data_IF_291767498389
#
_entry.id   IF_291767498389
#
_cell.length_a   1.000
_cell.length_b   1.000
_cell.length_c   1.000
_cell.angle_alpha   90.00
_cell.angle_beta   90.00
_cell.angle_gamma   90.00
#
_symmetry.space_group_name_H-M   'P 1'
#
loop_
_entity.id
_entity.type
_entity.pdbx_description
1 polymer ?
#
# COMPACT_ATOMS: atom_id res chain seq x y z
N UNK A 1 1.10 12.88 -16.79
CA UNK A 1 0.34 14.63 -16.85
C UNK A 1 0.76 15.03 -15.94
N UNK A 2 0.96 16.27 -16.21
CA UNK A 2 1.91 16.93 -14.94
C UNK A 2 0.49 17.45 -14.43
N UNK A 3 0.74 17.34 -12.85
CA UNK A 3 -0.36 17.94 -11.76
C UNK A 3 0.19 18.79 -11.42
N UNK A 4 0.40 20.45 -12.51
CA UNK A 4 0.48 21.76 -12.22
C UNK A 4 -0.12 22.57 -11.13
N UNK A 5 -1.05 21.84 -10.93
CA UNK A 5 -1.69 22.57 -9.40
C UNK A 5 -1.91 22.04 -8.00
N UNK A 6 -1.94 20.63 -7.97
CA UNK A 6 -1.89 20.11 -6.90
C UNK A 6 -0.41 19.98 -5.87
N UNK A 7 -0.80 20.41 -4.65
CA UNK A 7 0.50 20.89 -4.10
C UNK A 7 1.44 19.47 -3.77
N UNK A 8 2.68 19.65 -3.68
CA UNK A 8 3.88 18.76 -3.35
C UNK A 8 3.27 17.36 -2.33
N UNK A 9 2.47 17.90 -1.67
CA UNK A 9 1.78 16.16 -0.62
C UNK A 9 1.39 15.80 -0.96
N UNK A 10 0.10 16.10 -2.07
CA UNK A 10 -0.39 15.08 -2.63
C UNK A 10 -0.29 14.19 -3.71
N UNK A 11 1.08 15.06 -4.60
CA UNK A 11 1.57 14.96 -5.64
C UNK A 11 2.52 13.07 -5.02
N UNK A 12 3.42 13.64 -3.88
CA UNK A 12 3.80 12.79 -3.13
C UNK A 12 3.13 11.35 -2.93
N UNK A 13 1.88 11.86 -2.08
CA UNK A 13 0.59 10.74 -2.21
C UNK A 13 0.58 10.15 -2.94
N UNK A 14 0.10 10.45 -4.45
CA UNK A 14 -0.28 9.89 -5.30
C UNK A 14 1.08 9.01 -5.95
N UNK A 15 1.88 9.37 -5.46
CA UNK A 15 3.60 8.45 -6.18
C UNK A 15 3.30 7.33 -5.23
N UNK A 16 3.42 7.28 -3.58
CA UNK A 16 3.57 6.02 -2.84
C UNK A 16 2.23 5.33 -3.54
N UNK A 17 1.17 5.95 -3.45
CA UNK A 17 -0.13 5.34 -3.73
C UNK A 17 0.32 4.44 -5.13
N UNK A 18 1.01 4.79 -6.01
CA UNK A 18 1.48 3.96 -7.34
C UNK A 18 2.62 2.89 -7.15
N UNK A 19 3.02 3.10 -6.17
CA UNK A 19 4.45 2.07 -5.98
C UNK A 19 3.37 1.03 -4.41
N UNK A 20 2.18 1.17 -4.21
CA UNK A 20 1.71 -0.23 -3.53
C UNK A 20 1.86 -1.50 -4.17
N UNK A 21 2.38 -2.25 -3.22
CA UNK A 21 2.62 -3.61 -3.60
C UNK A 21 4.13 -3.58 -4.63
N UNK A 22 4.53 -2.78 -4.72
CA UNK A 22 5.52 -2.73 -5.66
C UNK A 22 7.47 -2.38 -4.41
N UNK A 23 6.70 -1.81 -3.31
CA UNK A 23 7.52 -1.35 -2.03
C UNK A 23 6.54 -1.81 -1.08
N UNK A 24 7.96 -2.17 -0.28
CA UNK A 24 7.35 -3.17 1.19
C UNK A 24 6.22 -1.90 1.83
N UNK A 25 5.27 -2.71 2.11
CA UNK A 25 4.37 -1.74 3.14
C UNK A 25 5.00 -1.13 4.43
N UNK A 26 5.68 -1.34 4.94
CA UNK A 26 6.04 -0.92 6.21
C UNK A 26 6.97 0.62 5.68
N UNK A 27 7.73 0.56 4.85
CA UNK A 27 8.23 1.87 4.25
C UNK A 27 7.48 2.60 3.74
N UNK A 28 6.07 2.02 2.44
CA UNK A 28 5.28 3.09 2.47
C UNK A 28 4.42 3.75 3.26
N UNK A 29 4.52 2.69 4.56
CA UNK A 29 4.10 3.33 5.40
C UNK A 29 4.73 4.27 6.85
N UNK A 30 6.00 4.10 6.51
CA UNK A 30 6.61 5.18 7.04
C UNK A 30 7.03 6.47 6.50
N UNK A 31 6.72 6.29 4.57
CA UNK A 31 6.76 7.09 3.98
C UNK A 31 5.80 8.26 4.21
N UNK A 32 4.41 7.83 4.42
CA UNK A 32 3.00 8.54 4.19
C UNK A 32 3.23 9.33 5.92
N UNK A 33 3.80 8.34 6.78
CA UNK A 33 3.77 9.57 8.47
C UNK A 33 4.81 10.77 8.14
N UNK A 34 6.12 10.22 7.12
CA UNK A 34 7.04 10.94 7.03
C UNK A 34 6.14 12.53 6.29
N UNK A 35 5.51 12.16 5.33
CA UNK A 35 4.60 13.20 4.17
C UNK A 35 3.56 13.73 5.09
N UNK A 36 3.03 12.82 6.17
CA UNK A 36 1.87 13.77 7.00
C UNK A 36 2.08 14.88 7.86
N UNK A 37 3.23 14.46 8.76
CA UNK A 37 4.56 15.56 9.28
C UNK A 37 5.32 16.31 9.13
N UNK A 38 4.98 16.85 7.40
CA UNK A 38 5.96 17.66 6.80
C UNK A 38 7.56 17.59 6.90
N UNK A 39 7.78 16.44 6.69
CA UNK A 39 8.95 15.94 6.09
C UNK A 39 8.83 15.25 4.78
N UNK A 40 8.75 15.99 3.57
CA UNK A 40 8.35 15.65 2.45
C UNK A 40 10.06 15.00 1.73
N UNK A 41 10.70 15.70 2.19
CA UNK A 41 12.47 15.45 1.47
C UNK A 41 12.94 14.12 2.29
N UNK A 42 12.15 13.65 3.73
CA UNK A 42 12.73 12.32 4.26
C UNK A 42 11.84 11.12 3.53
N UNK A 43 10.42 11.82 3.38
CA UNK A 43 9.59 10.45 2.94
C UNK A 43 10.43 10.34 1.18
N UNK A 44 10.41 11.58 0.30
CA UNK A 44 11.33 11.19 -0.90
C UNK A 44 12.63 10.41 -1.05
N UNK A 45 13.73 10.82 0.08
CA UNK A 45 14.80 10.13 0.23
C UNK A 45 14.34 8.38 0.43
N UNK A 46 13.85 8.39 1.83
CA UNK A 46 13.21 6.96 1.69
C UNK A 46 12.44 6.20 0.88
N UNK A 47 11.95 6.76 0.21
CA UNK A 47 11.16 6.00 -1.06
C UNK A 47 12.51 5.86 -2.13
N UNK A 48 13.14 6.51 -2.30
CA UNK A 48 14.24 6.45 -3.63
C UNK A 48 15.46 5.47 -2.90
N UNK A 49 15.55 5.57 -2.04
CA UNK A 49 16.79 4.44 -1.31
C UNK A 49 15.93 3.22 -1.12
N UNK A 50 14.21 2.83 -0.61
CA UNK A 50 13.88 2.03 -1.09
C UNK A 50 13.92 1.23 -2.85
N UNK A 51 13.79 1.97 -3.37
CA UNK A 51 13.51 1.60 -4.60
C UNK A 51 15.06 1.14 -5.13
N UNK A 52 16.28 1.83 -4.78
CA UNK A 52 17.61 1.57 -5.44
C UNK A 52 17.89 -0.03 -4.09
N UNK A 53 17.90 0.22 -3.16
CA UNK A 53 18.13 -1.04 -2.33
C UNK A 53 17.02 -2.02 -2.83
N UNK A 54 16.16 -2.40 -3.54
CA UNK A 54 15.46 -3.41 -3.69
C UNK A 54 15.22 -3.45 -4.66
N UNK A 55 16.24 -2.68 -5.61
CA UNK A 55 16.49 -2.52 -7.60
C UNK A 55 15.20 -2.70 -7.87
N UNK A 56 14.19 -2.14 -7.67
CA UNK A 56 12.48 -1.95 -8.07
C UNK A 56 12.85 -0.93 -9.43
N UNK A 57 12.34 -1.86 -10.45
CA UNK A 57 12.39 -0.83 -11.67
C UNK A 57 11.07 0.29 -11.20
N UNK A 58 11.93 1.21 -11.82
CA UNK A 58 10.48 2.42 -12.36
C UNK A 58 10.38 2.98 -13.55
N UNK A 59 9.35 3.78 -14.26
CA UNK A 59 9.26 4.24 -15.28
C UNK A 59 10.28 5.46 -15.75
N UNK A 60 10.92 5.43 -16.99
CA UNK A 60 11.11 6.82 -17.22
C UNK A 60 10.60 8.04 -16.51
N UNK A 61 9.33 7.77 -16.76
CA UNK A 61 8.17 9.09 -16.01
C UNK A 61 8.35 9.33 -15.10
N UNK A 62 8.36 8.00 -14.04
CA UNK A 62 8.56 8.15 -12.48
C UNK A 62 9.98 8.29 -12.37
N UNK A 63 11.06 8.11 -12.62
CA UNK A 63 12.09 8.33 -12.52
C UNK A 63 12.43 10.44 -12.64
N UNK A 64 11.91 10.71 -13.51
CA UNK A 64 11.68 12.43 -14.06
C UNK A 64 10.72 12.96 -12.87
N UNK A 65 9.85 12.88 -12.46
CA UNK A 65 8.84 13.15 -11.50
C UNK A 65 9.85 12.73 -10.20
N UNK A 66 10.31 11.58 -10.21
CA UNK A 66 11.05 11.83 -8.22
C UNK A 66 12.55 12.58 -8.42
N UNK A 67 13.30 12.76 -9.83
CA UNK A 67 14.08 13.74 -9.78
C UNK A 67 13.29 15.50 -9.66
N UNK A 68 12.04 15.35 -9.96
CA UNK A 68 11.26 16.49 -9.91
C UNK A 68 11.28 17.10 -8.23
N UNK A 69 10.88 16.18 -7.84
CA UNK A 69 10.48 16.13 -6.35
C UNK A 69 11.57 16.43 -5.33
N UNK A 70 12.68 15.87 -5.65
CA UNK A 70 14.09 15.86 -4.93
C UNK A 70 14.25 17.34 -4.72
N UNK A 71 14.54 17.26 -6.49
CA UNK A 71 14.94 19.25 -6.23
C UNK A 71 13.88 20.02 -5.77
N UNK A 72 12.58 19.74 -5.18
CA UNK A 72 11.99 21.01 -5.15
C UNK A 72 11.49 20.83 -3.58
N UNK A 73 12.49 19.57 -2.99
CA UNK A 73 12.34 19.57 -1.54
C UNK A 73 13.74 19.89 -1.24
N UNK A 74 14.75 19.99 -2.32
CA UNK A 74 16.14 20.42 -1.95
C UNK A 74 16.97 19.45 -1.55
N UNK A 75 16.66 18.05 -1.98
CA UNK A 75 17.47 17.15 -2.01
C UNK A 75 18.48 16.65 -2.80
N UNK A 76 18.70 15.66 -2.90
CA UNK A 76 20.20 15.25 -4.15
C UNK A 76 19.26 14.88 -5.30
N UNK A 77 19.15 15.61 -6.45
CA UNK A 77 18.24 14.76 -7.48
C UNK A 77 19.38 13.66 -7.96
N UNK A 78 20.39 13.74 -8.37
CA UNK A 78 21.14 12.99 -8.73
C UNK A 78 20.93 11.48 -8.00
N UNK A 79 20.27 11.39 -7.11
CA UNK A 79 19.75 10.26 -6.29
C UNK A 79 18.92 9.32 -7.41
N UNK A 80 17.86 9.99 -8.18
CA UNK A 80 16.95 9.69 -9.00
C UNK A 80 17.54 8.84 -10.31
N UNK A 81 18.51 9.73 -10.80
CA UNK A 81 19.63 9.06 -12.05
C UNK A 81 19.96 8.33 -11.66
N UNK A 82 20.17 7.16 -10.33
CA UNK A 82 21.04 5.83 -10.07
C UNK A 82 19.45 4.77 -10.14
N UNK A 83 18.46 5.17 -10.17
CA UNK A 83 17.35 4.30 -10.51
C UNK A 83 16.99 3.41 -11.39
N UNK A 84 16.93 1.91 -11.45
CA UNK A 84 16.74 1.40 -12.50
C UNK A 84 15.15 1.33 -13.31
N UNK A 85 15.85 2.32 -14.33
CA UNK A 85 14.95 3.01 -15.42
C UNK A 85 14.41 1.74 -16.39
N UNK A 86 13.19 1.46 -16.53
CA UNK A 86 12.08 0.62 -17.38
C UNK A 86 11.38 1.40 -18.26
N UNK A 87 11.76 0.39 -19.61
CA UNK A 87 10.70 1.12 -20.43
C UNK A 87 8.90 0.48 -19.98
N UNK A 88 8.58 -0.63 -19.59
CA UNK A 88 7.93 -1.42 -19.39
C UNK A 88 8.00 -1.91 -17.81
N UNK A 89 7.17 -1.84 -16.75
CA UNK A 89 6.92 -2.46 -15.60
C UNK A 89 6.88 -4.23 -15.23
N UNK A 90 7.37 -4.65 -15.09
CA UNK A 90 6.92 -6.00 -14.83
C UNK A 90 5.27 -5.85 -14.15
N UNK A 91 4.84 -7.16 -14.88
CA UNK A 91 3.49 -7.00 -14.02
C UNK A 91 3.51 -8.17 -12.94
N UNK A 92 3.16 -7.28 -11.78
CA UNK A 92 2.66 -7.70 -10.69
C UNK A 92 1.26 -8.44 -10.31
N UNK A 93 1.10 -9.72 -10.54
CA UNK A 93 -0.17 -10.18 -10.12
C UNK A 93 -0.08 -10.29 -8.66
N UNK A 94 -1.29 -9.17 -7.86
CA UNK A 94 -1.66 -9.50 -6.34
C UNK A 94 -2.68 -10.01 -6.59
N UNK A 95 -3.31 -10.78 -5.52
CA UNK A 95 -4.03 -12.24 -5.23
C UNK A 95 -4.77 -11.32 -3.67
N UNK A 96 -6.31 -11.00 -4.25
CA UNK A 96 -7.14 -9.99 -2.94
C UNK A 96 -7.76 -10.84 -2.43
N UNK A 97 -8.19 -10.97 -1.02
CA UNK A 97 -9.92 -12.07 -0.91
C UNK A 97 -10.47 -11.66 0.37
N UNK A 98 -11.94 -11.93 0.68
CA UNK A 98 -12.23 -11.70 1.94
C UNK A 98 -13.12 -13.09 2.36
N UNK A 99 -12.14 -14.06 2.78
CA UNK A 99 -12.65 -15.16 3.03
C UNK A 99 -12.78 -15.22 4.43
N UNK A 100 -11.84 -15.07 4.97
CA UNK A 100 -12.45 -13.87 6.40
C UNK A 100 -12.23 -13.04 6.84
N UNK A 101 -12.67 -12.59 7.65
CA UNK A 101 -13.37 -11.08 7.40
C UNK A 101 -12.92 -9.84 7.76
N UNK A 102 -12.10 -9.43 6.69
CA UNK A 102 -11.04 -8.65 6.95
C UNK A 102 -11.35 -7.06 7.59
N UNK A 103 -12.79 -6.91 7.79
CA UNK A 103 -13.48 -5.88 8.10
C UNK A 103 -13.43 -5.58 9.63
N UNK A 104 -12.85 -6.76 10.22
CA UNK A 104 -13.15 -7.45 12.00
C UNK A 104 -12.53 -6.30 12.79
N UNK A 105 -12.89 -5.86 13.52
CA UNK A 105 -12.32 -4.87 15.12
C UNK A 105 -11.92 -3.31 13.86
N UNK A 106 -12.06 -3.02 12.87
CA UNK A 106 -11.93 -2.22 12.25
C UNK A 106 -12.93 -0.68 12.21
N UNK A 107 -14.38 -1.27 12.95
CA UNK A 107 -15.16 -0.68 13.53
C UNK A 107 -14.92 0.30 14.72
N UNK A 108 -14.64 -0.54 15.12
CA UNK A 108 -14.54 -0.06 16.86
C UNK A 108 -13.17 0.56 16.69
N UNK A 109 -11.93 0.22 16.15
CA UNK A 109 -10.60 1.02 16.28
C UNK A 109 -10.89 2.02 15.53
N UNK A 110 -11.43 2.30 14.24
CA UNK A 110 -11.63 3.83 13.58
C UNK A 110 -12.62 4.54 14.14
N UNK A 111 -13.82 4.03 14.37
CA UNK A 111 -15.17 5.06 15.19
C UNK A 111 -14.72 6.37 15.12
N UNK A 112 -13.77 6.96 16.15
CA UNK A 112 -13.56 8.30 16.65
C UNK A 112 -12.87 8.82 15.54
N UNK A 113 -11.58 8.43 15.02
CA UNK A 113 -11.07 8.74 13.88
C UNK A 113 -12.11 9.18 12.52
N UNK A 114 -12.39 7.88 12.05
CA UNK A 114 -13.56 8.45 11.24
C UNK A 114 -14.57 9.55 10.84
N UNK A 115 -14.72 9.66 12.18
CA UNK A 115 -16.03 10.60 12.82
C UNK A 115 -15.36 12.29 12.54
N UNK A 116 -14.34 12.32 12.65
CA UNK A 116 -13.52 13.59 12.61
C UNK A 116 -13.01 13.90 11.63
N UNK A 117 -12.94 13.23 10.71
CA UNK A 117 -12.25 13.44 9.20
C UNK A 117 -13.85 13.40 8.08
N UNK A 118 -14.21 14.43 8.17
CA UNK A 118 -16.08 14.74 7.91
C UNK A 118 -15.57 14.66 6.05
N UNK A 119 -14.69 14.54 5.41
CA UNK A 119 -14.41 14.23 3.87
C UNK A 119 -14.12 12.57 3.56
N UNK A 120 -13.84 11.71 4.74
CA UNK A 120 -14.11 10.24 4.37
C UNK A 120 -15.24 9.95 3.76
N UNK A 121 -15.69 9.18 3.13
CA UNK A 121 -16.51 8.76 2.84
C UNK A 121 -16.94 7.30 2.36
N UNK A 122 -15.80 6.44 2.79
CA UNK A 122 -16.00 4.89 2.76
C UNK A 122 -14.77 4.45 3.52
N UNK A 123 -14.60 3.63 4.16
CA UNK A 123 -13.83 2.73 4.80
C UNK A 123 -14.25 0.78 3.99
N UNK A 124 -13.06 0.34 3.73
CA UNK A 124 -13.02 -0.88 3.10
C UNK A 124 -11.79 -1.72 3.41
N UNK A 125 -11.81 -2.76 3.58
CA UNK A 125 -11.01 -3.66 3.80
C UNK A 125 -10.94 -5.30 2.87
N UNK A 126 -9.69 -5.56 2.53
CA UNK A 126 -9.11 -7.22 1.95
C UNK A 126 -8.10 -7.25 2.71
N UNK A 127 -7.75 -8.63 2.05
CA UNK A 127 -6.81 -9.58 2.76
C UNK A 127 -6.02 -10.02 1.30
N UNK A 128 -4.51 -9.50 1.16
CA UNK A 128 -3.54 -9.43 0.21
C UNK A 128 -2.77 -10.84 0.93
N UNK A 129 -2.64 -12.05 0.21
CA UNK A 129 -2.24 -13.34 0.25
C UNK A 129 -0.97 -13.15 -0.83
N UNK A 130 -0.09 -11.84 -1.45
CA UNK A 130 0.49 -11.91 -2.42
C UNK A 130 1.94 -11.67 -1.50
N UNK A 131 2.94 -11.25 -1.77
CA UNK A 131 4.36 -10.57 -0.95
C UNK A 131 4.35 -8.55 -1.75
N UNK A 132 4.47 -7.82 -0.98
CA UNK A 132 4.51 -6.70 -1.55
C UNK A 132 6.24 -6.31 -1.30
N UNK A 133 6.75 -5.82 -1.99
CA UNK A 133 8.37 -5.53 -2.26
C UNK A 133 9.33 -6.27 -1.78
N UNK A 134 10.21 -6.27 -1.52
CA UNK A 134 11.62 -7.37 -1.87
C UNK A 134 11.55 -7.52 -0.50
N UNK A 135 11.23 -7.21 0.98
CA UNK A 135 11.21 -7.50 2.15
C UNK A 135 9.74 -7.71 2.43
N UNK A 136 8.48 -8.45 1.86
CA UNK A 136 7.79 -8.76 2.44
C UNK A 136 7.29 -9.00 3.79
N UNK A 137 6.15 -7.80 4.12
CA UNK A 137 5.62 -8.37 5.77
C UNK A 137 4.95 -9.41 5.71
N UNK A 138 4.49 -10.04 6.75
CA UNK A 138 3.82 -11.32 7.22
C UNK A 138 2.17 -11.32 5.88
N UNK A 139 2.09 -12.76 5.94
CA UNK A 139 0.57 -12.84 4.75
C UNK A 139 0.01 -13.53 5.65
N UNK A 140 -1.47 -13.37 5.35
CA UNK A 140 -1.92 -11.75 4.67
C UNK A 140 -2.15 -11.24 5.17
N UNK A 141 -1.61 -10.12 3.93
CA UNK A 141 -1.67 -8.94 4.56
C UNK A 141 -2.93 -7.99 4.81
N UNK A 142 -3.31 -7.54 5.80
CA UNK A 142 -4.48 -6.70 5.71
C UNK A 142 -4.50 -5.56 5.07
N UNK A 143 -5.60 -5.10 3.88
CA UNK A 143 -5.06 -3.65 3.39
C UNK A 143 -6.17 -2.89 3.66
N UNK A 144 -6.12 -1.70 4.09
CA UNK A 144 -7.48 -0.82 4.83
C UNK A 144 -7.35 0.61 3.35
N UNK A 145 -8.40 -0.23 2.71
CA UNK A 145 -8.88 1.07 1.52
C UNK A 145 -10.08 2.59 2.04
N UNK A 146 -9.49 3.39 2.08
CA UNK A 146 -10.19 4.64 2.70
C UNK A 146 -10.14 5.53 1.24
N UNK A 147 -11.76 5.81 0.95
CA UNK A 147 -12.01 6.53 0.09
C UNK A 147 -12.26 8.17 0.55
N UNK A 148 -11.87 9.41 -0.02
CA UNK A 148 -11.86 10.29 0.29
C UNK A 148 -12.56 11.29 -0.68
N UNK A 149 -13.41 12.18 -0.47
CA UNK A 149 -14.15 13.45 -0.95
C UNK A 149 -12.70 14.71 -1.60
N UNK A 150 -13.31 15.48 -2.58
CA UNK A 150 -12.69 16.73 -3.03
C UNK A 150 -11.65 17.34 -2.29
N UNK A 151 -12.30 17.33 -0.97
CA UNK A 151 -11.83 18.21 -0.34
C UNK A 151 -10.86 17.98 1.11
N UNK A 152 -10.76 16.58 0.88
CA UNK A 152 -9.71 15.50 1.84
C UNK A 152 -8.37 15.74 1.77
N UNK A 153 -7.43 15.57 2.72
CA UNK A 153 -6.34 15.62 2.75
C UNK A 153 -5.92 14.60 2.68
N UNK A 154 -5.07 13.54 1.81
CA UNK A 154 -5.11 11.85 1.69
C UNK A 154 -3.82 11.80 2.83
N UNK A 155 -2.78 12.29 2.43
CA UNK A 155 -1.71 12.50 3.30
C UNK A 155 -2.01 12.33 4.95
N UNK A 156 -2.60 13.45 5.59
CA UNK A 156 -3.13 13.45 7.11
C UNK A 156 -4.73 11.92 7.34
N UNK A 157 -4.96 12.04 6.45
CA UNK A 157 -6.21 11.19 6.16
C UNK A 157 -5.56 9.39 6.79
N UNK A 158 -4.69 9.44 6.03
CA UNK A 158 -3.75 7.57 5.84
C UNK A 158 -2.92 7.48 6.95
N UNK A 159 -2.60 8.89 7.88
CA UNK A 159 -1.48 9.02 8.92
C UNK A 159 -2.91 8.91 10.53
N UNK A 160 -3.53 9.28 10.22
CA UNK A 160 -4.28 9.24 11.12
C UNK A 160 -5.00 7.92 11.47
N UNK A 161 -5.67 7.37 9.88
CA UNK A 161 -6.31 5.92 9.96
C UNK A 161 -5.00 4.82 10.56
N UNK A 162 -3.98 5.17 10.02
CA UNK A 162 -2.94 4.34 10.17
C UNK A 162 -2.54 4.42 11.82
N UNK A 163 -1.94 5.13 12.25
CA UNK A 163 -2.08 5.56 13.83
C UNK A 163 -3.22 4.90 14.90
N UNK A 164 -4.23 4.97 14.25
CA UNK A 164 -5.73 4.40 15.02
C UNK A 164 -5.40 3.32 14.97
N UNK A 165 -5.23 2.25 13.93
CA UNK A 165 -5.03 0.70 13.77
C UNK A 165 -3.96 0.34 14.78
N UNK A 166 -2.71 1.14 14.17
CA UNK A 166 -1.64 0.37 15.04
C UNK A 166 -1.82 1.08 16.88
N UNK A 167 -2.61 2.02 17.38
CA UNK A 167 -2.94 1.46 18.69
C UNK A 167 -4.08 0.75 19.13
N UNK A 168 -4.61 0.54 18.16
CA UNK A 168 -6.04 -0.85 18.25
C UNK A 168 -4.76 -2.79 18.16
N UNK A 169 -3.74 -2.28 17.96
CA UNK A 169 -2.97 -3.52 17.71
C UNK A 169 -2.97 -4.66 16.56
N UNK A 170 -3.60 -3.16 15.35
CA UNK A 170 -4.36 -3.90 14.03
C UNK A 170 -3.01 -3.90 13.18
N UNK A 171 -2.54 -4.44 12.69
CA UNK A 171 -1.45 -4.22 11.50
C UNK A 171 -2.68 -4.14 10.11
N UNK A 172 -2.21 -3.08 9.34
CA UNK A 172 -2.51 -2.94 8.16
C UNK A 172 -2.02 -1.85 7.67
N UNK A 173 -1.81 -2.22 5.54
CA UNK A 173 -1.56 -1.50 4.69
C UNK A 173 -2.80 -0.59 4.40
N UNK A 174 -2.22 0.67 4.85
CA UNK A 174 -3.62 1.92 4.69
C UNK A 174 -3.04 3.19 3.55
N UNK A 175 -4.02 2.86 2.61
CA UNK A 175 -4.43 2.93 1.15
C UNK A 175 -5.57 3.65 1.24
N UNK A 176 -5.02 5.24 1.35
CA UNK A 176 -6.42 6.35 0.65
C UNK A 176 -6.42 7.00 -0.91
N UNK A 177 -7.73 6.73 -0.91
CA UNK A 177 -7.94 6.73 -2.25
C UNK A 177 -9.09 8.12 -2.53
N UNK A 178 -8.86 8.82 -3.79
CA UNK A 178 -9.64 10.33 -4.12
C UNK A 178 -10.68 9.34 -4.83
N UNK A 179 -11.69 9.91 -4.52
CA UNK A 179 -13.07 9.74 -5.34
C UNK A 179 -12.91 10.09 -6.60
N UNK A 180 -13.60 9.74 -7.74
CA UNK A 180 -13.34 9.65 -9.00
C UNK A 180 -11.96 9.70 -9.77
N UNK A 181 -11.05 9.49 -8.94
CA UNK A 181 -9.64 9.28 -9.51
C UNK A 181 -9.50 7.90 -10.28
N UNK A 182 -8.96 7.61 -11.66
CA UNK A 182 -8.73 6.23 -12.24
C UNK A 182 -8.12 5.52 -11.46
N UNK A 183 -8.16 4.37 -10.87
CA UNK A 183 -7.54 3.50 -9.84
C UNK A 183 -6.20 2.69 -11.06
N UNK A 184 -5.14 2.39 -10.62
CA UNK A 184 -4.11 1.04 -11.06
C UNK A 184 -4.50 0.20 -10.69
N UNK A 185 -4.50 -1.11 -11.04
CA UNK A 185 -4.84 -2.96 -11.45
C UNK A 185 -4.56 -3.40 -10.17
N UNK A 186 -3.60 -2.97 -8.88
CA UNK A 186 -3.65 -3.01 -7.81
C UNK A 186 -4.97 -2.54 -6.56
N UNK A 187 -5.07 -1.54 -7.17
CA UNK A 187 -6.46 -0.88 -6.07
C UNK A 187 -7.83 -0.86 -6.69
N UNK A 188 -7.66 -1.35 -8.12
CA UNK A 188 -9.10 -1.73 -8.62
C UNK A 188 -9.00 -3.43 -8.44
N UNK A 189 -8.58 -4.14 -8.13
CA UNK A 189 -8.43 -6.01 -7.65
C UNK A 189 -8.73 -5.31 -6.21
N UNK A 190 -7.81 -4.91 -5.53
CA UNK A 190 -8.44 -4.61 -3.96
C UNK A 190 -9.73 -4.32 -3.38
N UNK A 191 -10.08 -3.26 -4.05
CA UNK A 191 -11.53 -2.55 -4.24
C UNK A 191 -12.56 -3.79 -4.54
N UNK A 192 -12.08 -4.46 -5.40
CA UNK A 192 -13.07 -5.13 -6.16
C UNK A 192 -13.47 -6.76 -4.88
N UNK A 193 -12.26 -6.68 -4.32
CA UNK A 193 -12.28 -7.99 -3.24
C UNK A 193 -12.70 -7.14 -1.97
N UNK A 194 -13.04 -6.33 -1.69
CA UNK A 194 -12.93 -5.45 0.07
C UNK A 194 -14.45 -5.57 0.20
N UNK A 195 -15.05 -5.78 1.87
CA UNK A 195 -15.76 -5.73 2.45
C UNK A 195 -15.58 -4.21 2.93
N UNK A 196 -17.04 -4.19 2.79
CA UNK A 196 -17.37 -2.82 3.65
C UNK A 196 -16.76 -2.63 5.03
N UNK A 197 -16.38 -1.09 5.18
CA UNK A 197 -16.70 -1.06 7.21
C UNK A 197 -17.57 -0.57 7.77
N UNK A 198 -18.52 -0.85 8.21
CA UNK A 198 -19.77 -0.15 8.57
C UNK A 198 -19.67 0.64 9.92
N UNK A 199 -19.77 2.12 9.87
CA UNK A 199 -19.72 2.75 11.40
C UNK A 199 -21.21 3.31 12.10
N UNK A 200 -21.24 2.58 12.86
CA UNK A 200 -21.88 3.43 13.69
C UNK A 200 -22.77 4.53 13.49
N UNK A 201 -23.71 5.27 12.69
CA UNK A 201 -23.84 6.31 12.93
C UNK A 201 -23.99 6.80 14.13
N UNK A 202 -23.92 7.92 14.82
CA UNK A 202 -24.43 8.70 15.90
C UNK A 202 -25.49 9.21 15.37
N UNK A 203 -26.58 8.88 15.96
CA UNK A 203 -28.66 9.28 15.62
C UNK A 203 -28.14 10.71 15.42
N UNK A 204 -28.04 11.71 13.91
CA UNK A 204 -28.09 12.73 14.07
C UNK A 204 -29.78 12.94 14.60
N UNK A 205 -30.06 13.79 15.28
CA UNK A 205 -31.82 13.81 15.68
C UNK A 205 -32.03 14.13 14.49
N UNK A 206 -33.33 13.62 14.18
CA UNK A 206 -33.82 13.42 13.43
C UNK A 206 -34.92 14.62 13.16
N UNK A 207 -34.53 15.48 11.51
CA UNK A 207 -35.40 16.44 11.57
C UNK A 207 -36.75 16.50 12.19
N UNK A 208 -37.50 16.72 13.05
CA UNK A 208 -38.61 16.60 13.58
C UNK A 208 -39.75 16.45 12.34
N UNK A 209 -40.75 15.64 12.30
CA UNK A 209 -41.17 16.15 11.34
C UNK A 209 -41.93 17.18 11.26
N UNK A 210 -41.80 18.06 10.13
CA UNK A 210 -42.77 19.23 10.28
C UNK A 210 -44.16 18.70 9.81
N UNK A 211 -44.99 17.69 10.20
CA UNK A 211 -46.13 16.89 9.81
C UNK A 211 -46.98 17.22 10.82
N UNK A 212 -46.93 18.03 12.15
CA UNK A 212 -47.99 18.58 12.84
C UNK A 212 -48.08 19.74 13.38
N UNK A 213 -47.57 20.70 11.84
CA UNK A 213 -47.97 21.96 12.12
C UNK A 213 -49.68 22.65 11.63
N UNK A 214 -50.21 22.25 11.25
CA UNK A 214 -51.18 22.24 11.26
C UNK A 214 -53.08 21.53 11.86
N UNK A 215 -52.55 21.86 12.93
CA UNK A 215 -53.86 21.96 13.63
C UNK A 215 -53.92 23.06 14.94
N UNK A 216 -54.73 23.78 14.95
CA UNK A 216 -54.68 24.75 16.04
C UNK A 216 -54.91 26.23 15.94
N UNK A 217 -56.19 26.48 15.34
CA UNK A 217 -57.06 28.04 16.13
C UNK A 217 -55.72 28.90 16.00
N UNK A 218 -56.59 29.77 15.13
CA UNK A 218 -56.40 31.43 14.98
C UNK A 218 -56.31 31.82 16.10
N UNK A 219 -55.20 33.42 16.02
CA UNK A 219 -55.36 34.20 17.07
C UNK A 219 -54.40 35.76 16.44
N UNK A 220 -55.51 36.53 16.12
CA UNK A 220 -55.71 38.20 15.49
C UNK A 220 -54.62 39.03 15.77
N UNK A 221 -54.05 39.64 14.97
CA UNK A 221 -53.66 41.02 14.98
C UNK A 221 -52.10 41.62 15.28
N UNK A 222 -51.06 41.94 14.55
CA UNK A 222 -50.35 43.04 14.20
C UNK A 222 -50.31 43.73 13.14
N UNK A 223 -49.90 44.68 12.81
CA UNK A 223 -50.02 45.55 11.58
C UNK A 223 -49.10 45.42 10.48
N UNK A 224 -49.62 45.52 9.41
CA UNK A 224 -48.61 46.02 8.34
C UNK A 224 -48.77 47.38 8.31
N UNK A 225 -47.05 48.11 8.32
CA UNK A 225 -46.40 49.13 7.68
C UNK A 225 -45.77 49.09 6.69
N UNK A 226 -46.25 49.60 5.40
CA UNK A 226 -45.80 49.83 4.36
C UNK A 226 -45.63 51.47 4.27
N UNK A 227 -44.27 52.00 3.62
CA UNK A 227 -43.81 53.37 3.63
C UNK A 227 -43.13 53.41 2.01
N UNK A 228 -43.40 53.26 1.36
CA UNK A 228 -42.94 54.45 0.29
C UNK A 228 -41.61 54.20 -0.91
N UNK A 229 -41.14 55.11 -1.55
CA UNK A 229 -40.82 54.70 -2.60
C UNK A 229 -39.28 55.76 -2.74
N UNK A 230 -37.71 55.20 -2.72
CA UNK A 230 -36.38 56.13 -2.50
C UNK A 230 -36.72 56.35 -4.38
N UNK A 231 -36.21 58.13 -4.42
CA UNK A 231 -36.14 58.34 -5.93
C UNK A 231 -34.71 58.16 -6.56
N UNK A 232 -34.59 57.98 -7.40
CA UNK A 232 -33.70 57.82 -8.63
C UNK A 232 -32.69 58.90 -8.81
N UNK A 233 -31.95 59.55 -8.83
CA UNK A 233 -30.36 59.79 -10.09
C UNK A 233 -29.00 59.26 -9.85
N UNK A 234 -28.07 59.77 -10.68
CA UNK A 234 -28.20 59.20 -12.05
C UNK A 234 -27.10 58.94 -12.46
N UNK A 235 -26.83 58.68 -14.09
CA UNK A 235 -25.58 57.52 -14.69
C UNK A 235 -24.96 58.38 -14.52
N UNK A 236 -23.55 57.95 -14.29
CA UNK A 236 -22.41 58.01 -15.32
C UNK A 236 -21.70 56.95 -15.14
N UNK A 237 -21.45 56.84 -16.80
CA UNK A 237 -21.00 55.55 -18.24
C UNK A 237 -20.06 54.81 -17.86
N UNK A 238 -20.01 53.70 -18.34
CA UNK A 238 -18.51 52.93 -19.06
C UNK A 238 -19.07 52.13 -19.89
N UNK A 239 -18.93 51.76 -21.31
CA UNK A 239 -19.30 51.16 -22.29
C UNK A 239 -18.39 50.39 -22.39
N UNK A 240 -18.94 48.56 -22.15
CA UNK A 240 -18.18 48.15 -23.15
C UNK A 240 -18.79 47.20 -23.98
N UNK A 241 -19.13 46.43 -25.25
CA UNK A 241 -19.52 45.85 -26.06
C UNK A 241 -19.68 44.57 -25.94
N UNK A 242 -20.73 43.77 -26.37
CA UNK A 242 -20.99 42.45 -26.82
C UNK A 242 -22.27 41.93 -27.03
N UNK A 243 -23.21 42.20 -28.14
CA UNK A 243 -22.74 41.53 -28.85
C UNK A 243 -23.61 39.64 -29.20
N UNK A 244 -24.75 39.89 -29.35
CA UNK A 244 -25.78 38.41 -30.25
C UNK A 244 -25.67 37.42 -29.36
N UNK A 245 -26.91 37.39 -28.89
CA UNK A 245 -27.63 35.78 -28.82
C UNK A 245 -27.86 35.54 -30.55
N UNK A 246 -27.63 34.34 -30.67
CA UNK A 246 -28.82 33.67 -31.41
C UNK A 246 -29.29 32.04 -30.64
N UNK A 247 -30.09 32.33 -31.40
CA UNK A 247 -30.92 30.56 -30.67
C UNK A 247 -30.54 29.73 -31.70
N UNK A 248 -29.96 28.49 -31.30
CA UNK A 248 -30.15 27.48 -32.52
C UNK A 248 -30.45 25.66 -31.87
N UNK A 249 -31.72 25.80 -32.36
CA UNK A 249 -32.90 23.96 -31.92
C UNK A 249 -31.61 23.20 -32.48
N UNK A 250 -31.90 21.87 -31.80
CA UNK A 250 -32.24 20.29 -32.23
C UNK A 250 -30.79 20.17 -33.57
N UNK A 251 -30.19 19.30 -32.70
CA UNK A 251 -29.73 17.72 -33.36
C UNK A 251 -29.38 16.75 -32.40
N UNK A 252 -30.22 16.12 -32.66
CA UNK A 252 -30.34 14.45 -32.30
C UNK A 252 -29.29 13.70 -32.78
N UNK A 253 -28.21 12.67 -32.27
CA UNK A 253 -27.32 12.33 -32.49
C UNK A 253 -28.37 10.55 -32.86
N UNK A 254 -28.07 10.43 -33.99
CA UNK A 254 -28.38 9.43 -35.05
C UNK A 254 -28.09 7.87 -34.36
N UNK A 255 -28.88 6.38 -34.08
CA UNK A 255 -27.70 5.67 -33.81
C UNK A 255 -26.86 4.95 -34.87
N UNK A 256 -25.83 4.18 -34.64
CA UNK A 256 -25.04 3.48 -35.20
C UNK A 256 -25.57 2.27 -35.81
N UNK A 257 -25.11 2.17 -37.21
CA UNK A 257 -25.11 1.37 -38.58
C UNK A 257 -24.74 -0.19 -37.90
N UNK A 258 -25.51 -1.02 -38.19
CA UNK A 258 -24.97 -2.26 -37.82
C UNK A 258 -23.39 -2.99 -38.66
N UNK A 259 -22.75 -3.88 -38.03
CA UNK A 259 -21.70 -3.57 -38.96
C UNK A 259 -21.67 -4.97 -39.35
N UNK A 260 -21.59 -5.37 -40.79
CA UNK A 260 -21.59 -6.91 -41.77
C UNK A 260 -20.37 -7.72 -41.18
N UNK A 261 -20.42 -8.90 -40.18
CA UNK A 261 -19.74 -9.49 -39.94
C UNK A 261 -19.25 -10.37 -41.28
N UNK A 262 -17.88 -10.00 -40.77
CA UNK A 262 -16.70 -11.05 -42.44
C UNK A 262 -16.53 -12.21 -41.32
N UNK A 263 -17.03 -13.48 -42.36
CA UNK A 263 -16.52 -14.83 -41.86
C UNK A 263 -15.17 -15.46 -41.06
N UNK A 264 -15.64 -15.62 -39.83
CA UNK A 264 -14.42 -16.37 -38.68
C UNK A 264 -13.88 -17.66 -39.95
N UNK A 265 -12.31 -17.47 -40.37
CA UNK A 265 -12.37 -18.46 -40.90
C UNK A 265 -11.37 -19.34 -39.52
N UNK A 266 -12.00 -20.43 -39.43
CA UNK A 266 -11.70 -21.90 -38.71
C UNK A 266 -9.77 -21.74 -38.80
N UNK A 267 -9.26 -21.93 -37.83
CA UNK A 267 -7.78 -22.15 -37.58
C UNK A 267 -7.51 -23.41 -37.52
N UNK A 268 -7.13 -23.94 -38.99
CA UNK A 268 -6.63 -25.81 -39.11
C UNK A 268 -5.34 -25.69 -38.15
N UNK A 269 -5.68 -26.88 -37.68
CA UNK A 269 -4.57 -27.48 -36.49
C UNK A 269 -4.07 -27.51 -37.43
N UNK A 270 -2.14 -27.18 -37.32
CA UNK A 270 -0.76 -28.02 -37.93
C UNK A 270 -0.62 -28.70 -36.96
N UNK A 271 -0.40 -30.11 -36.67
CA UNK A 271 -0.03 -31.09 -36.12
C UNK A 271 1.31 -30.43 -35.71
N UNK A 272 1.97 -29.56 -34.94
CA UNK A 272 3.71 -29.72 -34.35
C UNK A 272 3.63 -31.32 -33.62
N UNK A 273 5.33 -31.43 -34.12
CA UNK A 273 5.85 -32.78 -34.12
C UNK A 273 6.15 -32.93 -32.92
N UNK A 274 5.72 -33.93 -31.75
CA UNK A 274 6.53 -34.08 -30.49
C UNK A 274 8.03 -34.16 -30.33
N UNK A 275 8.01 -33.46 -29.10
CA UNK A 275 9.63 -32.97 -29.28
C UNK A 275 10.23 -34.84 -28.13
N UNK A 276 11.20 -34.64 -28.92
CA UNK A 276 12.09 -36.30 -27.82
C UNK A 276 12.03 -35.94 -26.35
N UNK A 277 11.56 -37.49 -25.67
CA UNK A 277 12.13 -36.96 -24.32
C UNK A 277 13.09 -36.82 -24.23
N UNK A 278 13.60 -35.97 -22.91
CA UNK A 278 14.28 -35.36 -22.06
C UNK A 278 14.92 -36.02 -20.76
N UNK A 279 15.72 -37.11 -20.59
CA UNK A 279 15.89 -37.15 -18.95
C UNK A 279 15.97 -36.33 -18.21
N UNK A 280 15.15 -36.54 -17.18
CA UNK A 280 15.55 -35.92 -16.07
C UNK A 280 16.79 -36.61 -15.02
N UNK A 281 17.23 -35.23 -14.82
CA UNK A 281 18.17 -35.02 -13.68
C UNK A 281 17.99 -35.45 -12.29
N UNK A 282 18.62 -36.50 -11.94
CA UNK A 282 17.97 -36.84 -10.70
C UNK A 282 18.58 -35.51 -10.17
N UNK A 283 16.89 -35.55 -8.48
CA UNK A 283 16.88 -35.26 -7.44
C UNK A 283 17.83 -35.03 -5.77
N UNK A 284 18.57 -34.21 -5.67
CA UNK A 284 19.38 -34.57 -4.69
C UNK A 284 18.74 -34.60 -3.58
N UNK A 285 18.77 -35.01 -2.56
CA UNK A 285 18.71 -35.33 -0.93
C UNK A 285 18.48 -34.31 -0.38
N UNK A 286 17.11 -33.83 0.30
CA UNK A 286 17.25 -33.00 1.12
C UNK A 286 15.37 -32.81 1.46
N UNK A 287 14.46 -33.41 1.71
CA UNK A 287 13.88 -34.04 2.51
C UNK A 287 14.14 -34.91 3.42
N UNK A 288 14.21 -33.92 4.80
CA UNK A 288 14.41 -34.82 6.13
C UNK A 288 13.02 -33.90 7.12
N UNK A 289 11.36 -34.60 6.70
CA UNK A 289 10.57 -34.99 7.09
C UNK A 289 10.66 -35.45 8.55
N UNK A 290 11.16 -34.64 9.82
CA UNK A 290 10.82 -35.33 10.79
C UNK A 290 9.45 -35.63 11.02
N UNK A 291 9.61 -37.24 11.10
CA UNK A 291 8.48 -38.12 11.58
C UNK A 291 8.43 -38.17 12.76
N UNK A 292 6.93 -37.44 13.53
CA UNK A 292 7.33 -37.28 15.44
C UNK A 292 6.51 -38.99 15.32
N UNK A 293 7.08 -39.30 16.71
CA UNK A 293 6.93 -40.56 16.90
C UNK A 293 5.71 -40.45 17.34
N UNK A 294 5.08 -41.96 17.14
CA UNK A 294 3.54 -41.64 17.61
C UNK A 294 3.46 -41.68 19.66
N UNK A 295 4.22 -41.97 20.43
CA UNK A 295 4.47 -41.64 21.45
C UNK A 295 4.13 -40.54 21.71
N UNK A 296 4.80 -39.70 20.96
CA UNK A 296 4.57 -38.10 21.25
C UNK A 296 3.15 -37.13 20.89
N UNK A 297 2.89 -38.11 20.09
CA UNK A 297 1.40 -37.86 19.50
C UNK A 297 -0.11 -38.29 20.41
N UNK A 298 0.24 -39.26 21.39
CA UNK A 298 -0.13 -39.81 22.34
C UNK A 298 0.06 -39.18 23.73
N UNK A 299 0.96 -38.28 24.03
CA UNK A 299 1.28 -37.02 25.12
C UNK A 299 0.47 -35.79 24.66
N UNK A 300 0.78 -35.43 23.78
CA UNK A 300 -0.16 -34.62 23.20
C UNK A 300 -1.71 -34.63 23.29
N UNK A 301 -1.84 -35.91 22.63
CA UNK A 301 -3.28 -35.97 23.03
C UNK A 301 -3.98 -36.28 24.43
N UNK A 302 -2.94 -36.40 25.26
CA UNK A 302 -3.28 -36.78 26.53
C UNK A 302 -3.41 -35.60 27.58
N UNK A 303 -2.60 -34.38 27.06
CA UNK A 303 -2.64 -33.40 27.48
C UNK A 303 -3.79 -32.46 27.25
N UNK A 304 -4.41 -32.71 26.03
CA UNK A 304 -5.39 -31.94 25.38
C UNK A 304 -6.42 -32.52 26.04
N UNK A 305 -6.68 -33.69 26.69
CA UNK A 305 -7.83 -34.17 27.34
C UNK A 305 -7.95 -33.71 28.56
N UNK A 306 -6.63 -33.69 29.39
CA UNK A 306 -6.91 -33.15 30.88
C UNK A 306 -6.80 -31.68 31.33
N UNK A 307 -7.26 -30.85 30.43
CA UNK A 307 -8.08 -29.94 30.29
C UNK A 307 -6.96 -28.56 31.58
N UNK A 308 -5.66 -29.19 31.62
CA UNK A 308 -4.90 -28.15 32.50
C UNK A 308 -4.52 -27.08 31.63
N UNK A 309 -4.64 -25.77 32.13
CA UNK A 309 -4.04 -24.38 31.16
C UNK A 309 -2.65 -24.60 31.73
N UNK A 310 -1.49 -24.16 30.82
CA UNK A 310 -0.38 -23.52 31.28
C UNK A 310 -0.22 -22.61 32.02
N UNK A 311 0.23 -22.58 33.39
CA UNK A 311 0.51 -21.75 33.90
C UNK A 311 1.87 -21.16 33.93
N UNK A 312 2.18 -20.28 33.62
CA UNK A 312 3.46 -19.44 33.56
C UNK A 312 4.49 -19.74 34.74
N UNK A 313 5.39 -20.83 34.93
CA UNK A 313 6.23 -21.09 35.24
C UNK A 313 7.15 -21.92 34.96
N UNK A 314 8.12 -21.95 33.98
CA UNK A 314 9.53 -22.18 33.61
C UNK A 314 10.25 -21.51 32.87
N UNK A 315 10.76 -20.42 33.22
CA UNK A 315 11.82 -19.76 32.73
C UNK A 315 12.95 -20.69 32.71
N UNK A 316 13.57 -21.18 31.10
CA UNK A 316 15.02 -20.63 30.82
C UNK A 316 15.27 -22.15 31.37
N UNK A 317 15.01 -23.21 30.44
CA UNK A 317 15.82 -24.80 30.26
C UNK A 317 17.12 -24.87 29.30
N UNK A 318 18.17 -24.48 29.73
CA UNK A 318 19.68 -24.25 28.84
C UNK A 318 19.23 -25.72 27.47
N UNK A 319 19.23 -24.94 26.38
CA UNK A 319 19.05 -26.22 25.37
C UNK A 319 19.72 -27.48 25.24
N UNK A 320 20.95 -27.15 25.94
CA UNK A 320 21.84 -28.12 26.57
C UNK A 320 21.11 -29.69 27.21
N UNK A 321 20.31 -29.26 27.45
CA UNK A 321 19.63 -30.29 28.80
C UNK A 321 19.03 -31.09 27.45
N UNK A 322 17.99 -31.05 26.70
CA UNK A 322 17.91 -32.03 26.06
C UNK A 322 18.64 -33.03 24.75
N UNK A 323 20.20 -32.26 24.58
CA UNK A 323 21.00 -32.52 23.79
C UNK A 323 21.71 -33.99 24.32
N UNK A 324 22.12 -35.01 23.27
CA UNK A 324 22.58 -36.18 23.48
C UNK A 324 24.30 -35.73 23.78
N UNK A 325 24.88 -36.46 24.46
CA UNK A 325 26.32 -36.32 24.39
C UNK A 325 27.45 -35.96 23.24
N UNK A 326 27.12 -37.08 22.00
CA UNK A 326 27.53 -36.14 20.04
C UNK A 326 26.81 -35.24 20.12
N UNK A 327 25.56 -34.56 20.70
CA UNK A 327 25.36 -33.36 20.05
C UNK A 327 26.24 -32.19 20.73
N UNK A 328 26.30 -32.15 22.09
CA UNK A 328 27.09 -31.41 22.59
C UNK A 328 28.53 -31.35 22.14
N UNK A 329 28.92 -32.41 21.93
CA UNK A 329 30.50 -32.53 21.04
C UNK A 329 30.62 -31.69 20.69
N UNK A 330 29.33 -32.14 18.97
CA UNK A 330 29.50 -31.38 17.84
C UNK A 330 29.27 -29.83 18.24
N UNK A 331 28.45 -29.19 19.20
CA UNK A 331 28.16 -28.19 19.15
C UNK A 331 29.41 -27.34 19.71
N UNK A 332 30.03 -27.93 20.62
CA UNK A 332 31.36 -27.56 21.19
C UNK A 332 32.75 -27.54 20.58
N UNK A 333 32.44 -28.51 19.24
CA UNK A 333 33.38 -28.40 17.93
C UNK A 333 33.12 -27.00 17.22
N UNK A 334 31.56 -27.15 16.66
CA UNK A 334 30.84 -25.46 15.68
C UNK A 334 31.78 -24.68 16.34
N UNK A 335 31.31 -24.29 17.88
CA UNK A 335 31.62 -22.67 18.36
C UNK A 335 33.08 -22.66 18.47
N UNK A 336 33.86 -23.76 18.61
CA UNK A 336 35.73 -23.53 18.83
C UNK A 336 36.39 -23.59 17.42
N UNK A 337 35.34 -24.13 16.07
CA UNK A 337 35.69 -23.56 14.65
C UNK A 337 35.10 -22.33 14.25
N UNK A 338 34.11 -21.57 15.03
CA UNK A 338 33.61 -20.22 15.09
C UNK A 338 34.70 -19.38 15.18
N UNK A 339 35.11 -19.58 16.51
CA UNK A 339 36.14 -18.61 17.00
C UNK A 339 37.65 -18.73 16.83
N UNK A 340 38.11 -19.91 16.16
CA UNK A 340 39.53 -20.09 15.13
C UNK A 340 39.05 -19.23 13.97
N UNK A 341 37.54 -18.99 13.42
CA UNK A 341 37.45 -18.07 12.24
C UNK A 341 37.59 -16.80 12.62
N UNK A 342 36.92 -16.48 13.68
CA UNK A 342 36.81 -15.07 14.06
C UNK A 342 38.30 -14.56 14.31
N UNK A 343 38.97 -15.30 15.23
CA UNK A 343 40.76 -15.46 14.74
C UNK A 343 41.77 -15.69 14.19
N UNK A 344 41.30 -16.38 13.17
CA UNK A 344 41.93 -16.13 11.60
C UNK A 344 41.63 -14.86 10.58
N UNK A 345 40.58 -14.43 11.56
CA UNK A 345 40.34 -13.64 10.54
C UNK A 345 40.40 -11.84 10.66
N UNK A 346 41.53 -11.93 10.63
CA UNK A 346 42.78 -10.94 10.39
C UNK A 346 43.86 -11.16 10.04
N UNK A 347 45.18 -11.21 9.16
CA UNK A 347 46.44 -10.29 8.97
C UNK A 347 46.62 -9.04 8.82
N UNK A 348 47.33 -8.89 9.68
CA UNK A 348 47.44 -7.28 10.13
C UNK A 348 47.99 -6.87 8.38
N UNK A 349 47.29 -6.59 8.12
CA UNK A 349 47.64 -5.77 6.15
C UNK A 349 46.40 -5.97 5.35
N UNK A 350 45.55 -4.81 5.24
CA UNK A 350 44.28 -4.89 4.59
C UNK A 350 44.93 -4.53 3.05
N UNK A 351 44.39 -4.93 2.18
CA UNK A 351 45.39 -5.28 0.45
C UNK A 351 45.53 -3.41 0.41
N UNK A 352 46.65 -2.92 0.12
CA UNK A 352 46.60 -1.52 -0.31
C UNK A 352 46.30 -1.55 -1.61
N UNK A 353 45.33 -0.27 -2.22
CA UNK A 353 44.81 0.31 -3.13
C UNK A 353 45.35 1.38 -2.88
N UNK A 354 46.24 1.38 -4.80
CA UNK A 354 46.80 2.77 -5.26
C UNK A 354 45.90 2.91 -6.49
N UNK A 355 45.22 4.02 -6.59
CA UNK A 355 44.15 4.52 -7.57
C UNK A 355 43.44 3.52 -8.01
N UNK A 356 42.70 2.92 -7.10
CA UNK A 356 41.32 1.85 -6.95
C UNK A 356 41.56 0.73 -7.83
N UNK A 357 42.87 -0.03 -7.82
CA UNK A 357 43.35 -1.05 -8.51
C UNK A 357 44.25 -1.94 -7.39
N UNK A 358 43.87 -3.28 -7.31
CA UNK A 358 44.44 -4.10 -6.28
C UNK A 358 45.59 -4.32 -6.83
N UNK A 359 46.95 -4.02 -5.70
CA UNK A 359 48.14 -4.24 -6.20
C UNK A 359 48.90 -5.78 -6.57
N UNK A 360 48.93 -6.00 -7.78
CA UNK A 360 49.56 -7.64 -7.91
C UNK A 360 50.45 -7.95 -7.20
N UNK A 361 50.01 -8.88 -6.48
CA UNK A 361 51.12 -9.70 -5.40
C UNK A 361 52.40 -10.18 -6.38
N UNK A 362 52.97 -10.45 -6.07
CA UNK A 362 54.89 -10.60 -7.11
C UNK A 362 55.10 -11.41 -5.51
N UNK A 363 54.25 -13.05 -6.05
CA UNK A 363 54.40 -13.76 -5.15
C UNK A 363 55.76 -14.80 -6.33
N UNK A 364 56.73 -15.24 -5.88
CA UNK A 364 58.02 -15.90 -6.31
C UNK A 364 57.60 -17.41 -6.55
N UNK A 365 57.35 -17.43 -7.86
CA UNK A 365 57.77 -19.50 -7.89
C UNK A 365 58.93 -19.89 -7.76
N UNK A 366 59.04 -20.93 -6.84
CA UNK A 366 60.22 -22.08 -7.62
C UNK A 366 59.93 -22.36 -8.31
N UNK A 367 61.30 -23.19 -9.29
CA UNK A 367 60.72 -23.84 -10.49
C UNK A 367 61.20 -25.33 -10.17
#
# INVERSE_FOLDING_TARGET
MAHDGVGLPVRLHDFLLALAGRVDDDALSQARELLAVAEPDRAAELVVGCLLAGRIPVTGDERRELGAVLREVRSDPALADRLLAVEHLPYLRHRFSSDSDPAEGLSEALAKTVSSLPDVRGVRASWRSSPAGATPGPLPQRVVLVDIGPKGFAPATAYRVDVALRRAGIRAAVEVLTVGTPLGDYHASAVTAAREVFFPAVPVDQPVDNATWFDGEVRDKAPVVEPEPVPAEPETGSKARRARADSFEGVQPFPPKPVKRLPVREPVEEELPKPPALEEPPLSRSEVTTELNPDDLAALQAALAEGEAPATAALSQPVDAKLSERERALLQQLHEELAQREQSTWPAGGPEYVNGVPKPNNGNYPG
#
